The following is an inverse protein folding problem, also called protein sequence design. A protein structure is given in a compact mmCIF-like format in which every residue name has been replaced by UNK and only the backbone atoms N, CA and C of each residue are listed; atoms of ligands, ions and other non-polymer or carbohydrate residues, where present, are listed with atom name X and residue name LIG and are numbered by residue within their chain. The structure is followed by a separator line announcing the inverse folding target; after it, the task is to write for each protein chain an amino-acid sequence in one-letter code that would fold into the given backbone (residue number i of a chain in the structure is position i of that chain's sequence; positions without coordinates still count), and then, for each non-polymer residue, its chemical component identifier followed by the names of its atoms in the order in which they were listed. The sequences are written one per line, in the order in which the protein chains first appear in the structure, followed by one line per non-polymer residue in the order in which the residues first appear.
data_IF_602286054231
#
_entry.id   IF_602286054231
#
_cell.length_a   1.000
_cell.length_b   1.000
_cell.length_c   1.000
_cell.angle_alpha   90.00
_cell.angle_beta   90.00
_cell.angle_gamma   90.00
#
_symmetry.space_group_name_H-M   'P 1'
#
loop_
_entity.id
_entity.type
_entity.pdbx_description
1 polymer ?
#
# COMPACT_ATOMS: atom_id res chain seq x y z
N UNK A 1 -23.33 14.86 -80.10
CA UNK A 1 -22.43 13.69 -79.77
C UNK A 1 -22.42 13.56 -78.46
N UNK A 2 -23.68 12.49 -77.42
CA UNK A 2 -24.05 12.05 -76.03
C UNK A 2 -22.57 11.33 -75.96
N UNK A 3 -21.72 11.54 -74.42
CA UNK A 3 -21.37 10.64 -73.83
C UNK A 3 -21.48 10.78 -72.65
N UNK A 4 -22.53 9.71 -72.48
CA UNK A 4 -23.12 8.86 -71.00
C UNK A 4 -21.13 8.29 -70.11
N UNK A 5 -21.15 8.14 -68.71
CA UNK A 5 -20.63 7.23 -67.75
C UNK A 5 -20.33 7.88 -66.70
N UNK A 6 -20.82 7.76 -65.47
CA UNK A 6 -20.93 6.91 -64.79
C UNK A 6 -19.68 7.39 -63.45
N UNK A 7 -19.86 7.97 -62.81
CA UNK A 7 -18.41 8.28 -61.35
C UNK A 7 -19.56 7.34 -60.32
N UNK A 8 -18.30 6.12 -59.82
CA UNK A 8 -18.62 5.13 -58.60
C UNK A 8 -18.71 5.92 -57.71
N UNK A 9 -19.95 5.76 -56.87
CA UNK A 9 -19.55 6.19 -55.21
C UNK A 9 -19.32 5.29 -54.49
N UNK A 10 -17.45 5.75 -54.18
CA UNK A 10 -16.87 5.42 -53.44
C UNK A 10 -17.31 5.59 -52.10
N UNK A 11 -18.11 4.61 -51.21
CA UNK A 11 -18.54 4.80 -49.25
C UNK A 11 -17.36 4.35 -49.06
N UNK A 12 -16.06 5.19 -48.62
CA UNK A 12 -15.10 4.71 -47.50
C UNK A 12 -15.62 4.56 -46.21
N UNK A 13 -15.88 3.91 -45.85
CA UNK A 13 -16.43 2.94 -44.18
C UNK A 13 -15.25 3.40 -43.61
N UNK A 14 -14.68 4.96 -42.87
CA UNK A 14 -13.69 5.33 -42.48
C UNK A 14 -14.05 4.30 -40.77
N UNK A 15 -13.88 3.26 -40.49
CA UNK A 15 -13.84 2.59 -39.36
C UNK A 15 -13.01 3.59 -38.46
N UNK A 16 -13.05 4.58 -37.66
CA UNK A 16 -12.62 4.86 -36.68
C UNK A 16 -12.09 4.18 -35.75
N UNK A 17 -11.08 3.09 -35.98
CA UNK A 17 -10.39 2.60 -34.66
C UNK A 17 -9.72 4.15 -33.68
N UNK A 18 -10.59 4.08 -32.86
CA UNK A 18 -10.88 4.89 -31.94
C UNK A 18 -9.41 4.16 -30.90
N UNK A 19 -8.42 4.53 -31.04
CA UNK A 19 -7.38 3.35 -29.71
C UNK A 19 -8.21 3.58 -28.49
N UNK A 20 -8.43 2.31 -27.92
CA UNK A 20 -8.93 2.41 -26.40
C UNK A 20 -8.19 2.97 -25.51
N UNK A 21 -7.93 3.92 -24.99
CA UNK A 21 -7.18 4.05 -23.75
C UNK A 21 -7.09 2.61 -22.93
N UNK A 22 -5.96 1.98 -23.03
CA UNK A 22 -5.63 1.04 -22.75
C UNK A 22 -5.56 1.26 -20.97
N UNK A 23 -6.97 1.22 -20.17
CA UNK A 23 -6.77 0.89 -18.86
C UNK A 23 -5.86 0.02 -18.38
N UNK A 24 -4.47 0.14 -17.61
CA UNK A 24 -3.82 -0.59 -16.80
C UNK A 24 -4.39 -2.20 -16.42
N UNK A 25 -4.11 -3.06 -16.15
CA UNK A 25 -4.36 -4.05 -15.53
C UNK A 25 -5.04 -3.51 -14.45
N UNK A 26 -6.41 -4.46 -14.18
CA UNK A 26 -7.33 -3.68 -12.93
C UNK A 26 -6.67 -4.74 -11.55
N UNK A 27 -6.27 -4.09 -11.10
CA UNK A 27 -5.61 -5.19 -9.97
C UNK A 27 -6.79 -6.46 -8.75
N UNK A 28 -6.48 -7.02 -8.92
CA UNK A 28 -7.23 -8.02 -8.19
C UNK A 28 -8.04 -8.70 -9.16
N UNK A 29 -7.85 -8.68 -10.53
CA UNK A 29 -8.73 -8.71 -11.66
C UNK A 29 -7.42 -10.06 -12.03
N UNK A 30 -7.89 -11.42 -12.64
CA UNK A 30 -7.29 -12.33 -13.06
C UNK A 30 -6.95 -12.20 -14.40
N UNK A 31 -5.82 -12.87 -15.01
CA UNK A 31 -5.12 -12.26 -16.44
C UNK A 31 -6.11 -12.90 -17.38
N UNK A 32 -6.81 -13.99 -17.18
CA UNK A 32 -8.05 -14.36 -18.06
C UNK A 32 -9.32 -13.01 -18.53
N UNK A 33 -9.42 -12.15 -17.33
CA UNK A 33 -10.49 -11.68 -16.88
C UNK A 33 -9.96 -10.38 -17.10
N UNK A 34 -8.86 -9.94 -17.61
CA UNK A 34 -8.48 -8.12 -17.58
C UNK A 34 -9.01 -7.66 -19.04
N UNK A 35 -9.07 -8.46 -19.84
CA UNK A 35 -9.63 -8.13 -20.79
C UNK A 35 -11.24 -7.81 -21.08
N UNK A 36 -11.98 -8.79 -20.65
CA UNK A 36 -13.47 -8.63 -20.52
C UNK A 36 -13.48 -7.56 -19.66
N UNK A 37 -12.94 -7.42 -18.31
CA UNK A 37 -13.31 -6.37 -17.13
C UNK A 37 -12.51 -4.71 -17.81
N UNK A 38 -11.74 -4.54 -18.43
CA UNK A 38 -11.35 -3.08 -19.60
C UNK A 38 -12.27 -2.66 -20.44
N UNK A 39 -13.21 -3.87 -21.21
CA UNK A 39 -14.12 -3.50 -21.94
C UNK A 39 -15.74 -3.21 -21.17
N UNK A 40 -16.33 -3.73 -19.98
CA UNK A 40 -16.95 -3.10 -18.98
C UNK A 40 -16.67 -1.82 -18.81
N UNK A 41 -15.57 -1.39 -18.38
CA UNK A 41 -15.06 -0.31 -18.02
C UNK A 41 -15.21 0.52 -19.13
N UNK A 42 -14.68 0.44 -20.05
CA UNK A 42 -14.81 1.06 -21.32
C UNK A 42 -16.33 1.69 -21.94
N UNK A 43 -17.16 0.57 -21.39
CA UNK A 43 -18.75 0.57 -21.99
C UNK A 43 -19.21 1.44 -20.48
N UNK A 44 -19.01 2.25 -19.07
CA UNK A 44 -19.29 2.81 -18.16
C UNK A 44 -19.48 4.22 -19.04
N UNK A 45 -20.57 5.34 -18.69
CA UNK A 45 -20.47 6.41 -18.46
C UNK A 45 -19.34 7.00 -18.39
N UNK A 46 -18.52 8.03 -19.18
CA UNK A 46 -17.26 9.36 -18.88
C UNK A 46 -17.20 9.24 -17.27
N UNK A 47 -18.14 10.17 -16.77
CA UNK A 47 -18.41 10.28 -15.18
C UNK A 47 -18.42 8.65 -14.45
N UNK A 48 -18.78 7.63 -14.52
CA UNK A 48 -18.09 6.25 -13.88
C UNK A 48 -16.98 5.78 -14.37
N UNK A 49 -16.34 6.26 -15.41
CA UNK A 49 -14.89 5.95 -15.97
C UNK A 49 -14.05 6.84 -14.69
N UNK A 50 -14.30 7.97 -14.65
CA UNK A 50 -13.62 8.85 -13.90
C UNK A 50 -13.45 8.11 -12.51
N UNK A 51 -15.13 7.49 -11.82
CA UNK A 51 -14.76 7.70 -10.73
C UNK A 51 -14.08 5.97 -10.21
N UNK A 52 -14.18 4.99 -11.22
CA UNK A 52 -13.68 4.09 -11.27
C UNK A 52 -11.94 3.97 -11.80
N UNK A 53 -11.66 4.99 -12.71
CA UNK A 53 -10.15 5.42 -12.45
C UNK A 53 -9.75 6.29 -11.15
N UNK A 54 -10.83 7.11 -10.76
CA UNK A 54 -10.18 7.44 -9.43
C UNK A 54 -9.84 6.66 -7.88
N UNK A 55 -11.12 5.43 -8.17
CA UNK A 55 -10.79 4.41 -6.98
C UNK A 55 -10.45 3.60 -7.04
N UNK A 56 -9.53 3.10 -8.71
CA UNK A 56 -8.51 1.98 -9.17
C UNK A 56 -7.06 2.94 -9.65
N UNK A 57 -7.18 3.86 -9.56
CA UNK A 57 -5.78 4.31 -10.75
C UNK A 57 -5.24 5.14 -9.77
N UNK A 58 -4.99 5.24 -8.62
CA UNK A 58 -4.05 5.38 -7.72
C UNK A 58 -3.00 4.34 -7.34
N UNK A 59 -2.23 3.19 -7.93
CA UNK A 59 -1.31 1.77 -7.46
C UNK A 59 -1.27 2.51 -5.64
N UNK A 60 -1.58 1.51 -4.83
CA UNK A 60 -1.14 1.97 -3.64
C UNK A 60 0.46 2.31 -3.85
N UNK A 61 0.51 3.47 -3.20
CA UNK A 61 2.32 3.81 -3.62
C UNK A 61 2.89 2.92 -3.44
N UNK A 62 3.83 2.32 -3.72
CA UNK A 62 5.49 1.51 -3.77
C UNK A 62 6.20 2.36 -2.77
N UNK A 63 6.87 0.96 -1.87
CA UNK A 63 8.03 2.25 -1.49
C UNK A 63 9.39 1.11 -1.39
N UNK A 64 10.17 1.75 -1.46
CA UNK A 64 11.45 0.97 -1.43
C UNK A 64 11.67 0.01 -0.42
N UNK A 65 12.36 -1.50 -0.58
CA UNK A 65 12.49 -1.84 0.11
C UNK A 65 13.75 -2.13 1.58
N UNK A 66 13.59 -1.00 1.95
CA UNK A 66 14.73 -0.44 3.00
C UNK A 66 14.01 0.61 4.05
N UNK A 67 14.81 1.40 4.76
CA UNK A 67 14.34 1.74 6.11
C UNK A 67 13.44 2.55 5.71
N UNK A 68 14.01 3.70 4.65
CA UNK A 68 12.89 4.98 4.52
C UNK A 68 11.69 4.69 3.84
N UNK A 69 11.85 3.48 2.74
CA UNK A 69 10.45 2.33 2.40
C UNK A 69 9.52 1.83 3.44
N UNK A 70 10.28 1.24 4.31
CA UNK A 70 9.43 0.78 5.29
C UNK A 70 8.37 2.00 6.11
N UNK A 71 10.02 2.82 6.52
CA UNK A 71 9.11 4.16 7.44
C UNK A 71 7.96 4.90 6.56
N UNK A 72 7.86 4.77 5.45
CA UNK A 72 6.88 5.65 4.81
C UNK A 72 5.90 4.64 4.75
N UNK A 73 5.50 3.86 4.15
CA UNK A 73 4.90 2.68 4.21
C UNK A 73 4.00 2.37 5.27
N UNK A 74 4.80 2.02 6.63
CA UNK A 74 3.64 2.76 8.22
C UNK A 74 3.16 3.57 7.81
N UNK A 75 3.77 4.79 7.92
CA UNK A 75 2.72 6.09 7.77
C UNK A 75 2.02 5.90 6.81
N UNK A 76 2.25 5.32 5.30
CA UNK A 76 0.96 5.64 4.68
C UNK A 76 -0.37 4.79 5.38
N UNK A 77 -0.15 3.59 5.84
CA UNK A 77 -0.87 2.58 6.58
C UNK A 77 -1.73 3.24 7.91
N UNK A 78 -0.42 3.85 8.44
CA UNK A 78 -1.18 4.68 9.41
C UNK A 78 -2.11 6.27 9.40
N UNK A 79 -1.35 7.09 8.02
CA UNK A 79 -2.77 7.74 8.24
C UNK A 79 -4.13 7.50 7.58
N UNK A 80 -4.34 6.24 7.01
CA UNK A 80 -5.80 5.70 7.27
C UNK A 80 -6.83 5.12 8.07
N UNK A 81 -5.40 5.35 9.09
CA UNK A 81 -5.92 4.44 10.53
C UNK A 81 -6.18 5.37 11.53
N UNK A 82 -5.31 6.53 11.21
CA UNK A 82 -5.44 7.81 12.07
C UNK A 82 -4.67 7.54 13.30
N UNK A 83 -3.53 6.85 12.77
CA UNK A 83 -2.39 6.57 13.73
C UNK A 83 -1.86 7.71 14.01
N UNK A 84 -1.54 8.44 14.48
CA UNK A 84 -0.24 9.62 14.80
C UNK A 84 1.00 8.96 15.04
N UNK A 85 2.10 9.62 14.30
CA UNK A 85 3.48 9.64 14.21
C UNK A 85 4.32 10.20 13.08
N UNK A 86 5.41 10.75 13.57
CA UNK A 86 6.07 11.31 12.41
C UNK A 86 7.27 10.72 11.96
N UNK A 87 7.97 10.93 10.59
CA UNK A 87 8.84 10.26 10.08
C UNK A 87 10.19 10.08 11.29
N UNK A 88 10.25 11.13 11.61
CA UNK A 88 11.73 11.39 12.62
C UNK A 88 11.64 10.76 14.30
N UNK A 89 9.90 10.58 14.83
CA UNK A 89 9.49 10.06 15.45
C UNK A 89 9.90 8.77 15.58
N UNK A 90 9.66 7.70 14.62
CA UNK A 90 9.73 6.68 13.99
C UNK A 90 11.45 6.35 13.93
N UNK A 91 11.98 7.06 12.82
CA UNK A 91 12.93 6.55 12.60
C UNK A 91 14.31 6.62 13.95
N UNK A 92 14.06 7.64 14.83
CA UNK A 92 14.45 7.82 16.15
C UNK A 92 13.94 6.80 16.78
N UNK A 93 13.08 5.98 17.18
CA UNK A 93 12.89 4.48 17.87
C UNK A 93 13.72 3.52 17.42
N UNK A 94 13.45 3.42 15.84
CA UNK A 94 13.92 2.34 15.36
C UNK A 94 15.55 2.26 15.69
N UNK A 95 15.91 3.41 15.39
CA UNK A 95 17.41 3.54 16.09
C UNK A 95 17.90 2.99 17.05
N UNK A 96 17.32 3.15 18.13
CA UNK A 96 17.85 3.26 19.55
C UNK A 96 17.64 1.65 19.99
N UNK A 97 15.94 0.88 19.03
CA UNK A 97 15.83 -0.49 19.25
C UNK A 97 16.24 -1.35 18.93
N UNK A 98 16.37 -1.31 17.68
CA UNK A 98 17.15 -2.03 16.36
C UNK A 98 18.20 -1.71 15.94
N UNK A 99 18.59 -0.97 15.90
CA UNK A 99 20.14 -0.09 14.87
C UNK A 99 19.18 -0.39 13.08
N UNK A 100 17.84 -0.32 13.53
CA UNK A 100 17.43 -0.37 11.76
C UNK A 100 17.43 -1.93 11.49
N UNK A 101 17.47 -3.18 12.45
CA UNK A 101 17.89 -4.12 11.86
C UNK A 101 15.94 -4.85 11.75
N UNK A 102 15.99 -5.57 10.89
CA UNK A 102 14.29 -5.74 10.91
C UNK A 102 13.78 -7.71 11.43
N UNK A 103 15.30 -7.88 11.50
CA UNK A 103 15.17 -9.36 11.73
C UNK A 103 15.73 -9.09 13.60
N UNK A 104 15.68 -8.00 14.46
CA UNK A 104 16.37 -8.08 15.94
C UNK A 104 15.03 -9.07 16.47
N UNK A 105 16.14 -9.90 17.37
CA UNK A 105 15.41 -10.48 18.72
C UNK A 105 15.86 -10.30 20.02
N UNK A 106 15.33 -9.52 20.93
CA UNK A 106 15.77 -9.58 22.25
C UNK A 106 15.81 -10.89 22.87
N UNK A 107 16.92 -11.24 23.49
CA UNK A 107 16.82 -13.12 24.20
C UNK A 107 17.23 -13.36 25.69
N UNK A 108 17.71 -11.67 26.13
CA UNK A 108 18.28 -11.67 27.26
C UNK A 108 17.27 -11.04 28.51
N UNK A 109 16.01 -10.71 28.24
CA UNK A 109 15.30 -10.26 29.34
C UNK A 109 14.17 -10.61 29.74
N UNK A 110 13.17 -9.99 30.89
CA UNK A 110 12.31 -10.97 31.37
C UNK A 110 11.31 -11.37 30.49
N UNK A 111 11.06 -10.71 29.10
CA UNK A 111 10.46 -11.04 28.35
C UNK A 111 10.85 -12.53 27.63
N UNK A 112 12.26 -12.50 27.04
CA UNK A 112 12.52 -13.45 26.69
C UNK A 112 12.68 -14.53 27.73
N UNK A 113 12.77 -14.30 28.92
CA UNK A 113 12.54 -15.66 29.95
C UNK A 113 11.35 -16.05 30.08
N UNK A 114 10.47 -15.03 30.13
CA UNK A 114 8.57 -15.41 29.58
C UNK A 114 8.23 -15.94 28.37
N UNK A 115 9.27 -16.46 27.31
CA UNK A 115 9.05 -17.36 25.98
C UNK A 115 8.28 -15.93 24.98
N UNK A 116 8.25 -15.40 25.20
CA UNK A 116 8.09 -13.68 24.45
C UNK A 116 8.71 -12.42 24.02
N UNK A 117 10.03 -12.88 23.19
CA UNK A 117 10.94 -12.08 23.62
C UNK A 117 10.28 -10.85 22.23
N UNK A 118 10.88 -9.77 22.76
CA UNK A 118 10.41 -8.66 21.68
C UNK A 118 11.40 -9.18 20.09
N UNK A 119 10.89 -8.30 19.22
CA UNK A 119 11.31 -8.42 17.85
C UNK A 119 10.98 -7.44 16.67
N UNK A 120 11.73 -7.40 15.99
CA UNK A 120 11.69 -6.42 14.24
C UNK A 120 12.39 -5.07 15.06
N UNK A 121 12.03 -3.90 13.92
CA UNK A 121 12.20 -2.53 14.11
C UNK A 121 12.11 -1.80 15.27
N UNK A 122 10.95 -2.45 15.83
CA UNK A 122 10.38 -1.65 17.68
C UNK A 122 10.66 -2.50 18.37
N UNK A 123 11.22 -3.78 18.27
CA UNK A 123 11.43 -4.47 19.23
C UNK A 123 10.06 -4.74 19.77
N UNK A 124 8.69 -5.12 19.43
CA UNK A 124 7.98 -4.86 20.34
C UNK A 124 7.62 -6.77 19.96
N UNK A 125 6.82 -6.83 21.39
CA UNK A 125 6.65 -8.29 22.05
C UNK A 125 5.33 -8.40 21.40
N UNK A 126 5.16 -10.43 21.12
CA UNK A 126 3.79 -11.02 20.31
C UNK A 126 2.42 -10.50 20.65
N UNK A 127 2.16 -10.31 22.35
CA UNK A 127 0.99 -10.00 22.59
C UNK A 127 0.52 -8.65 22.49
N UNK A 128 1.79 -7.53 22.42
CA UNK A 128 1.39 -6.38 21.70
C UNK A 128 1.02 -6.08 20.48
N UNK A 129 2.16 -6.91 19.94
CA UNK A 129 1.61 -6.77 18.33
C UNK A 129 0.45 -7.10 17.80
N UNK A 130 0.04 -8.48 18.63
CA UNK A 130 -1.49 -9.13 17.79
C UNK A 130 -2.71 -8.04 18.42
N UNK A 131 -2.03 -7.31 19.64
CA UNK A 131 -3.03 -6.25 20.14
C UNK A 131 -3.15 -4.96 19.53
N UNK A 132 -1.95 -4.62 19.02
CA UNK A 132 -2.37 -3.27 18.24
C UNK A 132 -1.84 -3.51 17.13
N UNK A 133 -2.05 -4.69 16.33
CA UNK A 133 -2.04 -4.47 14.58
C UNK A 133 -2.83 -4.16 13.82
N UNK A 134 -2.59 -3.29 12.75
CA UNK A 134 -3.10 -2.91 11.96
C UNK A 134 -3.76 -3.08 10.61
N UNK A 135 -4.93 -3.38 10.53
CA UNK A 135 -5.83 -3.81 8.89
C UNK A 135 -5.11 -3.60 8.11
N UNK A 136 -4.64 -4.43 7.04
CA UNK A 136 -4.19 -4.40 5.91
C UNK A 136 -2.18 -4.19 5.91
N UNK A 137 -1.84 -4.83 6.94
CA UNK A 137 -0.31 -5.27 6.96
C UNK A 137 -0.27 -6.75 7.11
N UNK A 138 0.73 -7.14 7.12
CA UNK A 138 0.96 -8.59 7.25
C UNK A 138 1.17 -8.99 9.09
N UNK A 139 0.78 -10.15 8.79
CA UNK A 139 0.40 -10.90 10.68
C UNK A 139 1.92 -11.02 11.01
N UNK A 140 3.44 -11.75 10.27
CA UNK A 140 4.54 -11.46 10.66
C UNK A 140 5.17 -9.89 11.47
N UNK A 141 5.09 -10.62 12.73
CA UNK A 141 6.18 -9.57 13.53
C UNK A 141 7.39 -9.10 12.79
N UNK A 142 7.88 -9.85 11.79
CA UNK A 142 9.26 -9.38 11.58
C UNK A 142 9.08 -8.77 10.01
N UNK A 143 8.05 -8.85 9.70
CA UNK A 143 7.17 -7.73 8.38
C UNK A 143 7.54 -5.96 9.10
N UNK A 144 8.62 -5.25 8.46
CA UNK A 144 8.78 -4.10 8.85
C UNK A 144 7.42 -2.98 8.79
N UNK A 145 6.88 -2.97 7.80
CA UNK A 145 5.54 -2.28 8.05
C UNK A 145 4.64 -2.39 9.05
N UNK A 146 4.39 -3.60 9.40
CA UNK A 146 3.04 -4.35 10.48
C UNK A 146 4.04 -3.95 11.45
N UNK A 147 5.13 -4.07 12.00
CA UNK A 147 6.14 -4.02 13.15
C UNK A 147 6.18 -2.74 13.92
N UNK A 148 6.34 -1.57 12.23
CA UNK A 148 6.05 -0.15 12.82
C UNK A 148 4.44 -0.10 13.13
N UNK A 149 4.10 -0.10 11.84
CA UNK A 149 2.60 0.02 12.35
C UNK A 149 1.76 0.06 13.72
N UNK A 150 1.98 -1.59 14.05
CA UNK A 150 1.59 -2.13 15.17
C UNK A 150 2.65 -1.05 16.62
N UNK A 151 3.37 -1.27 16.53
CA UNK A 151 4.46 -0.08 17.52
C UNK A 151 3.74 1.17 17.26
N UNK A 152 4.07 1.66 16.41
CA UNK A 152 3.22 3.28 16.42
C UNK A 152 1.39 3.08 16.85
N UNK A 153 0.94 2.36 16.86
CA UNK A 153 -0.50 2.21 17.30
C UNK A 153 -0.51 2.14 18.59
N UNK A 154 0.42 1.18 19.47
CA UNK A 154 0.51 1.10 20.72
C UNK A 154 0.98 2.53 21.28
N UNK A 155 2.12 2.70 20.91
CA UNK A 155 2.52 4.33 20.96
C UNK A 155 1.20 5.43 21.28
N UNK A 156 -0.03 5.10 20.31
CA UNK A 156 -0.59 6.20 19.72
C UNK A 156 -1.65 6.26 21.79
N UNK A 157 -1.99 4.82 21.82
CA UNK A 157 -3.11 4.28 22.52
C UNK A 157 -2.62 4.81 23.98
N UNK A 158 -1.12 4.77 24.25
CA UNK A 158 -0.32 4.76 25.34
C UNK A 158 0.05 6.20 25.94
N UNK A 159 0.28 6.97 24.45
CA UNK A 159 1.13 8.15 24.79
C UNK A 159 0.77 8.96 23.72
N UNK A 160 -0.34 9.11 23.33
CA UNK A 160 -0.71 9.85 21.99
C UNK A 160 0.14 9.83 20.80
N UNK A 161 1.18 9.61 20.73
CA UNK A 161 1.68 9.83 19.52
C UNK A 161 3.41 8.74 20.07
N UNK A 162 3.78 8.23 19.01
CA UNK A 162 5.39 7.31 18.93
C UNK A 162 5.94 8.83 18.97
N UNK A 163 5.87 10.25 18.71
CA UNK A 163 7.21 11.21 19.06
C UNK A 163 7.28 11.67 20.38
N UNK A 164 5.77 11.34 21.62
CA UNK A 164 6.18 11.77 22.57
C UNK A 164 7.31 10.02 23.55
N UNK A 165 7.79 8.91 22.58
CA UNK A 165 8.41 8.24 22.78
C UNK A 165 10.09 8.33 22.78
N UNK A 166 10.53 8.34 23.99
CA UNK A 166 12.01 8.93 24.35
C UNK A 166 12.73 7.60 25.09
N UNK A 167 12.44 6.73 25.09
CA UNK A 167 13.02 5.03 26.30
C UNK A 167 12.87 3.75 25.41
N UNK A 168 13.38 2.99 25.45
CA UNK A 168 13.63 1.62 25.25
C UNK A 168 11.90 1.34 25.76
N UNK A 169 11.10 -0.09 25.08
CA UNK A 169 9.97 -0.50 25.13
C UNK A 169 10.48 -1.60 26.26
#
# INVERSE_FOLDING_TARGET
MRLKNLIPLALIGATLVVPAQAFADIPGVPAELQGPAQQLVAALPHDQQQQFQQAMGNPAPQFEDNLDGWIRGAMFVMSQHGIPGSYEGIYRNIMRESGGNPTAINLYDSNAAAGIPSKGLMQVIDPTFAAYHVDGTSWDIYDPVANISAACNYAANRYGTIDNVFSAY
#
